data_IF_894473221584
#
_entry.id   IF_894473221584
#
_cell.length_a   1.000
_cell.length_b   1.000
_cell.length_c   1.000
_cell.angle_alpha   90.00
_cell.angle_beta   90.00
_cell.angle_gamma   90.00
#
_symmetry.space_group_name_H-M   'P 1'
#
loop_
_entity.id
_entity.type
_entity.pdbx_description
1 polymer ?
#
# COMPACT_ATOMS: atom_id res chain seq x y z
N UNK A 1 19.09 -4.62 16.47
CA UNK A 1 18.12 -4.83 16.97
C UNK A 1 17.11 -4.56 16.59
N UNK A 2 16.10 -5.11 16.87
CA UNK A 2 14.76 -5.29 15.43
C UNK A 2 14.02 -4.04 15.53
N UNK A 3 13.45 -3.37 14.72
CA UNK A 3 12.86 -2.07 13.92
C UNK A 3 11.73 -2.50 14.63
N UNK A 4 11.42 -1.22 15.69
CA UNK A 4 10.08 -1.89 16.41
C UNK A 4 9.13 -0.74 15.99
N UNK A 5 7.95 -1.73 16.10
CA UNK A 5 6.69 -2.01 15.06
C UNK A 5 5.62 -0.60 16.11
N UNK A 6 5.19 0.64 15.67
CA UNK A 6 3.97 0.88 15.80
C UNK A 6 2.63 0.15 15.59
N UNK A 7 2.12 -0.68 16.11
CA UNK A 7 0.63 -1.34 15.97
C UNK A 7 0.05 -0.95 15.04
N UNK A 8 -0.65 0.90 15.65
CA UNK A 8 -1.59 1.23 15.23
C UNK A 8 -1.73 1.50 14.32
N UNK A 9 -0.46 2.06 13.68
CA UNK A 9 -0.02 2.41 12.27
C UNK A 9 -0.35 1.30 11.13
N UNK A 10 -0.66 0.00 11.49
CA UNK A 10 -1.25 -1.09 11.19
C UNK A 10 -2.99 -1.34 11.25
N UNK A 11 -3.65 -0.57 11.79
CA UNK A 11 -4.95 -0.59 11.49
C UNK A 11 -6.07 -0.28 11.07
N UNK A 12 -6.83 -0.84 10.53
CA UNK A 12 -8.10 -0.55 9.23
C UNK A 12 -8.81 0.86 10.49
N UNK A 13 -8.73 2.17 10.09
CA UNK A 13 -9.42 2.99 10.61
C UNK A 13 -11.09 2.26 10.31
N UNK A 14 -11.94 2.52 11.43
CA UNK A 14 -13.08 1.89 11.21
C UNK A 14 -13.52 3.39 10.44
N UNK A 15 -15.00 2.05 9.72
CA UNK A 15 -15.54 3.19 8.86
C UNK A 15 -16.42 4.46 9.89
N UNK A 16 -16.92 5.25 9.64
CA UNK A 16 -17.96 6.65 10.43
C UNK A 16 -19.11 6.04 10.07
N UNK A 17 -20.26 5.80 11.07
CA UNK A 17 -21.39 5.97 10.89
C UNK A 17 -22.14 6.55 10.52
N UNK A 18 -21.89 7.77 10.77
CA UNK A 18 -22.69 8.78 10.88
C UNK A 18 -22.06 9.99 9.21
N UNK A 19 -20.95 9.35 8.61
CA UNK A 19 -20.48 10.01 7.22
C UNK A 19 -21.60 9.82 6.21
N UNK A 20 -20.97 11.16 4.96
CA UNK A 20 -21.56 10.61 4.32
C UNK A 20 -21.45 9.87 3.27
N UNK A 21 -22.43 8.95 2.87
CA UNK A 21 -21.78 7.60 2.20
C UNK A 21 -21.54 8.28 0.46
N UNK A 22 -20.10 7.92 0.47
CA UNK A 22 -20.00 8.13 -0.98
C UNK A 22 -20.12 6.69 -2.26
N UNK A 23 -20.83 7.24 -2.27
CA UNK A 23 -21.41 5.15 -2.98
C UNK A 23 -20.85 5.46 -4.50
N UNK A 24 -20.84 6.26 -5.09
CA UNK A 24 -20.36 7.35 -6.78
C UNK A 24 -19.15 6.46 -6.67
N UNK A 25 -18.24 7.07 -5.80
CA UNK A 25 -16.55 7.17 -5.48
C UNK A 25 -16.25 5.46 -5.38
N UNK A 26 -16.77 4.90 -4.30
CA UNK A 26 -16.93 3.55 -3.83
C UNK A 26 -17.00 2.99 -5.12
N UNK A 27 -17.87 3.30 -6.17
CA UNK A 27 -18.29 1.88 -7.27
C UNK A 27 -16.74 2.58 -8.37
N UNK A 28 -16.29 3.80 -8.42
CA UNK A 28 -15.32 3.68 -9.44
C UNK A 28 -14.04 3.20 -8.66
N UNK A 29 -13.89 3.27 -7.47
CA UNK A 29 -12.61 1.96 -6.59
C UNK A 29 -13.24 0.73 -7.14
N UNK A 30 -13.85 0.04 -7.36
CA UNK A 30 -14.47 -0.96 -7.12
C UNK A 30 -14.50 -1.31 -8.44
N UNK A 31 -14.54 -0.66 -9.38
CA UNK A 31 -14.58 -0.69 -11.09
C UNK A 31 -13.55 -0.96 -11.22
N UNK A 32 -12.68 -0.13 -10.39
CA UNK A 32 -11.25 0.02 -10.96
C UNK A 32 -10.39 -1.32 -10.72
N UNK A 33 -10.41 -1.78 -9.50
CA UNK A 33 -9.57 -2.44 -8.69
C UNK A 33 -9.99 -4.27 -9.06
N UNK A 34 -11.39 -4.25 -9.64
CA UNK A 34 -12.22 -5.73 -10.01
C UNK A 34 -11.20 -5.90 -11.72
N UNK A 35 -10.75 -4.99 -12.14
CA UNK A 35 -9.96 -5.29 -13.51
C UNK A 35 -8.96 -5.73 -13.58
N UNK A 36 -8.39 -7.11 -14.30
CA UNK A 36 -7.50 -7.37 -14.81
C UNK A 36 -6.39 -6.63 -15.18
N UNK A 37 -5.21 -6.65 -14.24
CA UNK A 37 -3.61 -6.49 -14.71
C UNK A 37 -3.64 -4.73 -13.91
N UNK A 38 -4.51 -4.81 -13.69
CA UNK A 38 -4.76 -2.85 -12.47
C UNK A 38 -4.09 -3.53 -11.04
N UNK A 39 -3.37 -2.70 -10.78
CA UNK A 39 -1.93 -2.79 -9.85
C UNK A 39 -1.87 -1.69 -8.94
N UNK A 40 -2.63 -0.33 -9.35
CA UNK A 40 -2.53 0.76 -8.44
C UNK A 40 -3.96 1.46 -8.21
N UNK A 41 -4.53 1.35 -7.23
CA UNK A 41 -5.13 2.78 -7.42
C UNK A 41 -5.03 4.04 -6.16
N UNK A 42 -4.53 5.26 -6.80
CA UNK A 42 -4.28 6.58 -6.51
C UNK A 42 -5.53 7.58 -5.88
N UNK A 43 -5.42 7.65 -4.50
CA UNK A 43 -6.28 8.56 -3.90
C UNK A 43 -5.63 9.92 -3.94
N UNK A 44 -5.42 10.92 -4.95
CA UNK A 44 -4.60 12.15 -4.74
C UNK A 44 -5.87 13.62 -4.55
N UNK A 45 -5.88 14.54 -3.13
CA UNK A 45 -6.39 15.23 -2.95
C UNK A 45 -6.21 15.97 -1.65
N UNK A 46 -5.98 17.38 -1.62
CA UNK A 46 -5.73 18.01 -0.27
C UNK A 46 -6.27 17.43 1.15
N UNK A 47 -5.44 17.97 2.29
CA UNK A 47 -6.32 17.94 3.73
C UNK A 47 -7.60 17.85 3.86
N UNK A 48 -8.51 16.97 4.54
CA UNK A 48 -9.70 17.49 4.59
C UNK A 48 -10.60 16.81 3.57
N UNK A 49 -10.40 16.06 2.46
CA UNK A 49 -11.23 15.83 1.67
C UNK A 49 -11.73 13.96 2.22
N UNK A 50 -11.15 13.42 3.21
CA UNK A 50 -12.10 12.22 3.45
C UNK A 50 -11.53 11.52 2.57
N UNK A 51 -9.92 11.38 1.93
CA UNK A 51 -9.21 10.10 1.87
C UNK A 51 -9.42 8.70 2.14
N UNK A 52 -8.83 8.75 3.72
CA UNK A 52 -8.80 7.63 4.56
C UNK A 52 -10.27 7.17 4.83
N UNK A 53 -11.44 7.96 4.76
CA UNK A 53 -12.63 7.63 4.98
C UNK A 53 -12.83 7.22 3.51
N UNK A 54 -12.73 7.31 2.64
CA UNK A 54 -13.57 7.07 1.43
C UNK A 54 -13.01 5.87 1.31
N UNK A 55 -11.23 5.17 1.68
CA UNK A 55 -10.94 3.92 1.71
C UNK A 55 -11.51 2.83 2.61
N UNK A 56 -11.95 3.41 4.04
CA UNK A 56 -12.56 2.55 5.20
C UNK A 56 -13.84 2.08 4.08
N UNK A 57 -14.52 3.29 3.45
CA UNK A 57 -15.80 3.01 3.49
C UNK A 57 -15.82 1.57 2.39
N UNK A 58 -15.02 2.24 1.57
CA UNK A 58 -14.87 0.72 0.25
C UNK A 58 -14.45 -0.27 0.59
N UNK A 59 -13.35 -0.19 1.63
CA UNK A 59 -12.53 -1.83 2.30
C UNK A 59 -13.81 -2.64 3.13
N UNK A 60 -14.79 -1.79 3.65
CA UNK A 60 -15.78 -2.29 4.23
C UNK A 60 -17.20 -2.79 3.51
N UNK A 61 -16.93 -2.48 2.21
CA UNK A 61 -18.14 -3.39 1.24
C UNK A 61 -17.63 -4.57 0.79
N UNK A 62 -15.94 -4.76 1.35
CA UNK A 62 -16.12 -6.36 0.88
C UNK A 62 -15.54 -6.40 2.09
N UNK A 63 -16.15 -7.48 3.03
CA UNK A 63 -15.32 -7.45 4.28
C UNK A 63 -14.59 -9.26 4.32
N UNK A 64 -14.64 -9.98 3.28
CA UNK A 64 -14.24 -11.32 2.85
C UNK A 64 -12.28 -11.09 2.28
N UNK A 65 -12.47 -9.55 2.00
CA UNK A 65 -11.27 -9.03 0.87
C UNK A 65 -9.97 -8.78 2.32
N UNK A 66 -8.93 -9.41 2.37
CA UNK A 66 -7.80 -8.87 3.44
C UNK A 66 -7.59 -7.87 2.96
N UNK A 67 -7.00 -7.06 4.02
CA UNK A 67 -6.37 -5.97 3.85
C UNK A 67 -5.46 -5.51 5.07
N UNK A 68 -4.35 -5.14 4.47
CA UNK A 68 -2.71 -4.63 4.22
C UNK A 68 -3.09 -3.31 4.82
N UNK A 69 -3.24 -2.78 6.14
CA UNK A 69 -3.27 -0.95 5.72
C UNK A 69 -1.61 -0.86 6.97
N UNK A 70 -1.33 0.22 6.24
CA UNK A 70 -0.14 1.18 6.76
C UNK A 70 -0.37 2.71 6.52
N UNK A 71 -0.70 3.44 7.77
CA UNK A 71 -0.34 4.49 7.82
C UNK A 71 0.82 5.04 8.19
N UNK A 72 1.10 5.92 7.26
CA UNK A 72 2.60 6.40 7.20
C UNK A 72 2.76 7.78 7.98
N UNK A 73 3.56 8.06 8.50
CA UNK A 73 4.29 9.14 8.92
C UNK A 73 5.54 9.79 8.86
N UNK A 74 6.17 10.83 9.03
CA UNK A 74 7.32 11.35 8.47
C UNK A 74 8.53 10.68 8.99
N UNK A 75 8.51 9.78 10.07
CA UNK A 75 9.62 8.84 10.40
C UNK A 75 9.78 7.76 9.20
N UNK A 76 9.24 7.32 8.56
CA UNK A 76 8.83 6.14 7.19
C UNK A 76 9.94 6.33 6.09
N UNK A 77 10.08 7.77 5.73
CA UNK A 77 11.24 7.97 5.23
C UNK A 77 12.52 7.02 4.85
N UNK A 78 13.04 6.32 6.40
CA UNK A 78 13.96 5.95 6.10
C UNK A 78 13.69 4.22 5.82
N UNK A 79 14.66 3.85 4.71
CA UNK A 79 13.93 2.83 4.14
C UNK A 79 14.13 1.58 4.91
N UNK A 80 14.82 1.08 5.32
CA UNK A 80 14.60 -0.05 6.34
C UNK A 80 13.46 -0.18 7.46
N UNK A 81 13.20 0.77 7.90
CA UNK A 81 11.77 0.65 8.77
C UNK A 81 10.98 1.13 7.59
N UNK A 82 10.92 1.46 6.80
CA UNK A 82 9.61 1.82 5.98
C UNK A 82 9.25 -0.28 5.38
N UNK A 83 10.35 -0.81 4.99
CA UNK A 83 10.37 -2.13 4.66
C UNK A 83 9.52 -3.20 5.98
N UNK A 84 10.39 -2.64 7.15
CA UNK A 84 9.89 -3.21 8.08
C UNK A 84 8.40 -3.00 8.44
N UNK A 85 7.94 -1.81 8.01
CA UNK A 85 6.66 -1.74 8.13
C UNK A 85 5.42 -2.08 7.41
N UNK A 86 5.95 -2.63 6.29
CA UNK A 86 5.70 -3.18 4.58
C UNK A 86 5.45 -4.60 5.01
N UNK A 87 6.34 -5.10 5.88
CA UNK A 87 6.47 -6.31 6.02
C UNK A 87 5.55 -7.10 6.78
N UNK A 88 5.64 -5.73 8.42
CA UNK A 88 4.30 -6.16 9.23
C UNK A 88 3.31 -5.85 9.07
N UNK A 89 2.66 -4.78 8.10
CA UNK A 89 1.58 -5.09 7.56
C UNK A 89 0.72 -6.24 7.05
N UNK A 90 1.58 -6.79 5.71
CA UNK A 90 1.44 -7.87 5.00
C UNK A 90 1.11 -9.36 5.74
N UNK A 91 1.58 -9.43 7.22
CA UNK A 91 2.45 -10.57 7.90
C UNK A 91 0.80 -11.00 8.57
N UNK A 92 -0.05 -10.47 8.57
CA UNK A 92 -1.30 -11.12 9.04
C UNK A 92 -1.64 -11.64 7.95
N UNK A 93 -1.74 -11.33 6.55
CA UNK A 93 -2.37 -11.98 5.52
C UNK A 93 -1.84 -13.04 4.85
N UNK A 94 -0.31 -12.87 4.80
CA UNK A 94 0.74 -13.67 4.24
C UNK A 94 2.03 -13.87 5.57
N UNK A 95 1.54 -15.29 6.09
CA UNK A 95 2.44 -15.28 7.52
C UNK A 95 3.80 -15.56 7.41
N UNK A 96 4.07 -16.25 6.24
CA UNK A 96 5.27 -16.22 5.85
C UNK A 96 6.77 -15.40 5.39
N UNK A 97 5.77 -14.01 4.12
CA UNK A 97 5.96 -13.29 3.68
C UNK A 97 7.31 -11.80 4.23
N UNK A 98 6.79 -11.80 5.92
CA UNK A 98 7.65 -10.92 6.46
C UNK A 98 9.55 -11.59 6.95
N UNK A 99 9.09 -13.21 7.62
CA UNK A 99 10.25 -13.45 7.86
C UNK A 99 12.06 -13.60 7.18
N UNK A 100 11.86 -13.57 5.93
CA UNK A 100 13.30 -13.90 5.20
C UNK A 100 13.32 -11.78 4.69
N UNK A 101 12.59 -11.19 4.83
CA UNK A 101 12.66 -9.91 4.58
C UNK A 101 13.46 -9.34 6.37
N UNK A 102 12.53 -8.96 7.08
CA UNK A 102 12.98 -8.88 8.10
C UNK A 102 13.79 -9.52 8.98
N UNK A 103 14.87 -10.78 8.91
CA UNK A 103 16.09 -11.29 8.78
C UNK A 103 17.09 -10.62 8.23
N UNK A 104 16.48 -10.33 6.76
CA UNK A 104 17.68 -9.58 6.10
C UNK A 104 17.65 -8.09 6.31
N UNK A 105 16.86 -7.42 6.88
CA UNK A 105 16.84 -5.74 7.94
C UNK A 105 18.13 -5.95 8.69
N UNK A 106 17.56 -7.06 9.67
CA UNK A 106 18.46 -7.33 11.15
C UNK A 106 19.99 -7.49 10.62
N UNK A 107 20.43 -7.75 9.34
CA UNK A 107 22.17 -8.46 8.89
C UNK A 107 22.78 -7.22 9.03
N UNK A 108 24.33 -7.43 9.74
CA UNK A 108 24.94 -6.59 9.90
C UNK A 108 25.66 -5.61 8.65
N UNK A 109 25.24 -6.05 7.32
CA UNK A 109 24.83 -5.72 5.81
C UNK A 109 23.78 -6.26 5.58
N UNK A 110 23.04 -5.50 5.64
CA UNK A 110 21.46 -5.40 4.98
C UNK A 110 22.04 -5.23 3.15
N UNK A 111 21.46 -6.20 2.67
CA UNK A 111 21.55 -6.11 1.00
C UNK A 111 20.51 -5.14 0.42
N UNK A 112 21.08 -4.77 -0.66
CA UNK A 112 20.14 -3.74 -1.98
C UNK A 112 18.57 -3.87 -1.50
N UNK A 113 17.88 -2.76 -1.21
CA UNK A 113 16.51 -2.55 -1.89
C UNK A 113 15.70 -3.63 -2.12
N UNK A 114 16.40 -3.75 -3.73
CA UNK A 114 15.95 -4.71 -4.63
C UNK A 114 15.61 -6.44 -4.38
N UNK A 115 16.82 -6.47 -3.62
CA UNK A 115 17.12 -7.84 -3.17
C UNK A 115 16.39 -8.71 -2.09
N UNK A 116 16.29 -7.38 -1.01
CA UNK A 116 15.18 -7.48 -0.20
C UNK A 116 13.66 -7.74 -0.72
N UNK A 117 13.08 -6.73 -1.44
CA UNK A 117 11.82 -6.40 -2.17
C UNK A 117 11.71 -8.06 -3.15
N UNK A 118 12.47 -8.62 -3.79
CA UNK A 118 12.55 -9.85 -4.34
C UNK A 118 12.08 -11.21 -3.43
N UNK A 119 13.05 -11.26 -2.07
CA UNK A 119 12.39 -12.34 -1.26
C UNK A 119 11.26 -11.78 -1.11
N UNK A 120 10.51 -10.68 -0.46
CA UNK A 120 8.94 -9.90 0.10
C UNK A 120 8.10 -10.44 -1.29
N UNK A 121 8.01 -10.25 -2.39
CA UNK A 121 7.51 -10.40 -3.85
C UNK A 121 7.54 -12.22 -3.65
N UNK A 122 8.27 -12.82 -3.72
CA UNK A 122 8.27 -14.51 -3.75
C UNK A 122 6.72 -14.89 -2.90
N UNK A 123 7.63 -14.27 -1.64
CA UNK A 123 6.43 -14.72 -0.65
C UNK A 123 5.11 -14.73 -1.00
N UNK A 124 4.54 -13.10 -1.31
CA UNK A 124 3.69 -12.57 -1.54
C UNK A 124 2.97 -13.45 -2.82
N UNK A 125 3.59 -13.41 -3.77
CA UNK A 125 3.28 -14.73 -4.88
C UNK A 125 2.94 -15.57 -4.76
N UNK A 126 3.20 -16.38 -3.56
CA UNK A 126 3.03 -17.41 -3.17
C UNK A 126 1.30 -17.49 -2.44
N UNK A 127 0.79 -16.77 -2.21
CA UNK A 127 -0.86 -16.34 -1.65
C UNK A 127 -1.47 -16.48 -2.83
N UNK A 128 -2.44 -17.61 -2.53
CA UNK A 128 -3.56 -17.71 -3.52
C UNK A 128 -4.71 -16.45 -3.44
N UNK A 129 -5.31 -16.08 -2.53
CA UNK A 129 -6.17 -15.21 -2.14
C UNK A 129 -6.00 -14.10 -2.36
N UNK A 130 -6.70 -13.10 -3.13
CA UNK A 130 -6.93 -11.47 -3.33
C UNK A 130 -6.52 -10.68 -2.30
N UNK A 131 -5.74 -9.74 -2.06
CA UNK A 131 -5.68 -8.75 -0.99
C UNK A 131 -5.05 -7.24 -1.32
N UNK A 132 -5.51 -6.54 -0.44
CA UNK A 132 -5.20 -5.31 -0.75
C UNK A 132 -3.99 -4.64 -0.19
N UNK A 133 -2.95 -3.83 -0.51
CA UNK A 133 -2.00 -3.44 0.66
C UNK A 133 -2.60 -1.50 0.32
N UNK A 134 -3.22 -0.92 1.73
CA UNK A 134 -3.12 0.50 1.92
C UNK A 134 -2.05 1.05 2.18
N UNK A 135 -1.24 2.00 1.37
CA UNK A 135 -0.22 2.98 2.19
C UNK A 135 -1.22 5.09 2.18
N UNK A 136 -1.59 4.49 3.81
CA UNK A 136 -2.27 5.87 3.85
C UNK A 136 -1.54 7.07 3.89
N UNK A 137 -1.75 8.36 3.41
CA UNK A 137 -0.72 9.36 3.76
C UNK A 137 0.38 9.87 3.21
N UNK A 138 0.59 8.65 1.95
CA UNK A 138 1.99 8.87 1.37
C UNK A 138 2.60 9.93 1.03
N UNK A 139 2.19 11.17 0.95
CA UNK A 139 2.81 12.60 0.87
C UNK A 139 3.54 12.65 1.85
N UNK A 140 3.85 12.30 3.13
CA UNK A 140 4.37 12.52 4.02
C UNK A 140 6.29 11.76 3.93
N UNK A 141 5.80 11.16 3.04
CA UNK A 141 7.60 10.49 2.45
C UNK A 141 8.21 11.56 1.53
N UNK A 142 9.31 11.79 1.95
CA UNK A 142 10.43 12.58 1.02
C UNK A 142 11.45 11.99 0.75
N UNK A 143 11.30 10.54 0.53
CA UNK A 143 12.60 9.77 -0.25
C UNK A 143 12.49 9.54 -1.02
N UNK A 144 13.68 9.49 -1.89
CA UNK A 144 13.80 9.00 -3.04
C UNK A 144 13.86 6.92 -3.39
N UNK A 145 14.62 6.66 -2.34
CA UNK A 145 14.79 5.63 -1.54
C UNK A 145 13.56 4.46 -1.52
N UNK A 146 12.71 5.26 -0.92
CA UNK A 146 11.28 4.73 -0.21
C UNK A 146 10.54 4.50 -1.73
N UNK A 147 10.26 5.78 -2.70
CA UNK A 147 9.60 5.91 -3.53
C UNK A 147 10.51 4.71 -4.64
N UNK A 148 11.91 4.81 -5.14
CA UNK A 148 12.36 3.74 -5.83
C UNK A 148 11.66 1.95 -5.30
N UNK A 149 12.08 1.84 -3.82
CA UNK A 149 11.70 0.74 -3.42
C UNK A 149 9.85 0.50 -3.96
N UNK A 150 9.24 1.24 -3.83
CA UNK A 150 7.85 1.38 -3.94
C UNK A 150 7.65 0.81 -5.67
N UNK A 151 8.08 1.74 -6.48
CA UNK A 151 8.68 1.91 -7.85
C UNK A 151 8.65 0.29 -8.52
N UNK A 152 9.66 -0.55 -7.61
CA UNK A 152 9.93 -1.86 -8.39
C UNK A 152 9.06 -2.66 -7.39
N UNK A 153 8.15 -2.55 -6.66
CA UNK A 153 7.30 -3.20 -6.06
C UNK A 153 6.38 -3.52 -6.89
N UNK A 154 5.57 -2.06 -7.37
CA UNK A 154 4.81 -2.30 -8.77
C UNK A 154 4.76 -2.80 -9.59
N UNK A 155 6.42 -2.68 -10.48
CA UNK A 155 6.62 -3.05 -11.31
C UNK A 155 6.49 -5.01 -11.40
N UNK A 156 6.92 -5.27 -10.81
CA UNK A 156 6.78 -6.91 -10.37
C UNK A 156 5.54 -7.19 -9.32
N UNK A 157 4.45 -6.41 -9.15
CA UNK A 157 3.48 -7.07 -8.16
C UNK A 157 2.70 -7.97 -8.44
N UNK A 158 2.43 -8.95 -7.83
CA UNK A 158 1.68 -10.06 -8.23
C UNK A 158 0.21 -10.05 -8.70
N UNK A 159 -0.53 -10.54 -9.47
CA UNK A 159 -2.11 -10.58 -9.87
C UNK A 159 -2.70 -10.88 -8.86
N UNK A 160 -2.45 -11.42 -7.66
CA UNK A 160 -3.67 -11.19 -6.03
C UNK A 160 -3.37 -9.90 -5.86
N UNK A 161 -2.84 -9.31 -6.01
CA UNK A 161 -2.31 -8.18 -4.91
C UNK A 161 -2.39 -6.92 -5.56
N UNK A 162 -3.56 -6.16 -4.87
CA UNK A 162 -3.67 -4.59 -5.40
C UNK A 162 -3.17 -3.53 -4.40
N UNK A 163 -2.65 -2.44 -5.18
CA UNK A 163 -1.85 -1.22 -3.77
C UNK A 163 -2.98 -0.11 -4.09
N UNK A 164 -3.05 0.34 -2.73
CA UNK A 164 -3.87 1.73 -2.75
C UNK A 164 -2.98 2.74 -1.96
N UNK A 165 -2.77 3.89 -2.67
CA UNK A 165 -2.27 5.10 -2.11
C UNK A 165 -3.41 6.33 -1.96
N UNK A 166 -3.04 6.30 -1.01
CA UNK A 166 -3.18 7.81 -0.38
C UNK A 166 -2.48 8.95 -0.37
N UNK A 167 -3.03 10.08 -1.15
CA UNK A 167 -1.99 11.13 -0.88
C UNK A 167 -2.22 12.48 -1.20
N UNK A 168 -1.61 13.51 -0.64
CA UNK A 168 -2.23 14.81 -1.28
C UNK A 168 -1.64 16.24 -2.45
N UNK A 169 -0.19 15.05 -2.97
CA UNK A 169 0.43 15.32 -3.97
C UNK A 169 0.12 14.20 -4.69
N UNK A 170 0.96 14.10 -6.11
CA UNK A 170 1.20 12.86 -6.78
C UNK A 170 2.53 12.45 -6.35
N UNK A 171 2.66 11.30 -5.82
CA UNK A 171 4.10 11.11 -5.55
C UNK A 171 4.45 10.15 -6.39
N UNK A 172 6.18 10.56 -6.49
CA UNK A 172 7.31 10.63 -7.33
C UNK A 172 7.27 8.83 -7.59
N UNK A 173 6.20 8.50 -8.60
CA UNK A 173 6.19 7.29 -8.95
C UNK A 173 6.01 7.25 -10.17
N UNK A 174 6.29 6.36 -11.17
CA UNK A 174 6.10 6.13 -12.64
C UNK A 174 4.66 6.04 -13.22
N UNK A 175 4.04 6.35 -12.43
CA UNK A 175 1.80 7.42 -12.87
C UNK A 175 1.88 7.18 -14.07
N UNK A 176 2.64 7.82 -15.01
CA UNK A 176 2.11 8.13 -16.44
C UNK A 176 2.70 6.61 -17.56
N UNK A 177 3.81 5.64 -16.78
CA UNK A 177 3.87 4.46 -17.55
C UNK A 177 2.24 3.35 -16.90
N UNK A 178 2.14 3.51 -15.77
CA UNK A 178 0.92 2.71 -15.23
C UNK A 178 -0.25 3.16 -15.89
N UNK A 179 -0.55 4.53 -15.98
CA UNK A 179 -1.71 4.92 -16.71
C UNK A 179 -1.68 4.65 -18.02
N UNK A 180 -0.46 4.45 -18.87
CA UNK A 180 -0.14 4.06 -20.46
C UNK A 180 -0.57 2.24 -20.85
N UNK A 181 -0.23 2.01 -19.28
CA UNK A 181 -0.67 0.66 -19.49
C UNK A 181 -1.88 -0.24 -18.34
N UNK A 182 -3.09 0.75 -18.75
CA UNK A 182 -4.29 0.90 -17.88
C UNK A 182 -3.93 0.21 -16.63
N UNK A 183 -3.16 0.29 -15.97
CA UNK A 183 -2.64 -0.20 -14.67
C UNK A 183 -3.05 0.61 -13.25
N UNK A 184 -3.32 1.28 -13.88
CA UNK A 184 -3.95 2.67 -12.35
C UNK A 184 -5.21 3.00 -12.51
N UNK A 185 -5.71 3.51 -11.45
CA UNK A 185 -7.18 4.17 -11.02
C UNK A 185 -6.93 5.47 -10.28
N UNK A 186 -7.58 6.31 -10.60
CA UNK A 186 -7.16 7.65 -10.25
C UNK A 186 -8.51 8.65 -9.39
N UNK A 187 -8.52 8.59 -8.67
CA UNK A 187 -9.59 9.65 -8.18
C UNK A 187 -8.78 11.35 -7.40
N UNK A 188 -9.31 12.27 -8.08
CA UNK A 188 -8.54 13.33 -7.97
C UNK A 188 -9.53 14.41 -7.49
N UNK A 189 -9.33 15.33 -6.85
CA UNK A 189 -9.92 16.39 -6.62
C UNK A 189 -10.50 16.83 -7.55
N UNK A 190 -11.50 17.81 -7.60
CA UNK A 190 -11.43 18.63 -9.04
C UNK A 190 -11.33 19.73 -8.97
#
# INVERSE_FOLDING_TARGET
>A
MPIPILATKLYLPPPRPDGVRRTRLVERLEAGAGRPGHKLTLISAPAGFGKTTLVSEWVATHPARPVAWLALDGGDGDLPRFLAYLAAAVQPIVPHAAAGLLGLLDAPQPPPAEVMLTHLLNDLAAQPDPFLLVLDDYHVIESQAVDGALSFLLDHLPPQMHVVITSRSDPLLPLARLRGRGALVELRAA
#
